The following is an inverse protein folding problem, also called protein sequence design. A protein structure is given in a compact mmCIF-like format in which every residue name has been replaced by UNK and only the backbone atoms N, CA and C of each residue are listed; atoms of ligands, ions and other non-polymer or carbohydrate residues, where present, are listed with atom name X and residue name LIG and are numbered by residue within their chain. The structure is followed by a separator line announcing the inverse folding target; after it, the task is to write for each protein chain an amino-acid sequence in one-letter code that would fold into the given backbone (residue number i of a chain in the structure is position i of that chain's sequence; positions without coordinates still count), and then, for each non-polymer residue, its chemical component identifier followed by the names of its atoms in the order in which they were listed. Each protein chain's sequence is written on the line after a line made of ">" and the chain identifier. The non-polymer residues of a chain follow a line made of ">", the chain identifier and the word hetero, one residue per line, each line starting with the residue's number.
data_IF_715758132456
#
_entry.id   IF_715758132456
#
_cell.length_a   1.000
_cell.length_b   1.000
_cell.length_c   1.000
_cell.angle_alpha   90.00
_cell.angle_beta   90.00
_cell.angle_gamma   90.00
#
_symmetry.space_group_name_H-M   'P 1'
#
loop_
_entity.id
_entity.type
_entity.pdbx_description
1 polymer ?
#
# COMPACT_ATOMS: atom_id res chain seq x y z
N UNK A 1 3.81 -21.84 -17.20
CA UNK A 1 3.93 -21.18 -16.19
C UNK A 1 3.88 -21.67 -14.91
N UNK A 2 4.45 -22.37 -14.15
CA UNK A 2 4.54 -23.24 -12.73
C UNK A 2 5.62 -23.12 -11.93
N UNK A 3 6.30 -22.49 -12.61
CA UNK A 3 7.91 -22.72 -11.98
C UNK A 3 8.12 -23.02 -10.53
N UNK A 4 7.53 -22.09 -9.57
CA UNK A 4 7.93 -21.69 -8.43
C UNK A 4 7.33 -22.23 -7.74
N UNK A 5 5.87 -22.57 -7.02
CA UNK A 5 4.95 -23.29 -6.73
C UNK A 5 5.58 -24.13 -5.49
N UNK A 6 6.43 -25.37 -6.13
CA UNK A 6 6.74 -26.85 -5.80
C UNK A 6 8.13 -26.21 -4.48
N UNK A 7 8.72 -25.41 -5.11
CA UNK A 7 9.61 -24.65 -4.55
C UNK A 7 9.16 -24.13 -3.29
N UNK A 8 7.61 -23.28 -3.10
CA UNK A 8 7.50 -22.22 -2.13
C UNK A 8 6.61 -22.83 -0.98
N UNK A 9 5.96 -24.54 -1.43
CA UNK A 9 5.55 -25.59 -0.53
C UNK A 9 6.11 -25.53 0.85
N UNK A 10 7.81 -25.88 0.70
CA UNK A 10 7.90 -26.27 1.94
C UNK A 10 7.82 -25.00 3.27
N UNK A 11 8.37 -24.08 2.42
CA UNK A 11 8.32 -22.65 3.24
C UNK A 11 7.25 -22.29 3.52
N UNK A 12 5.80 -22.06 2.49
CA UNK A 12 4.69 -22.57 2.86
C UNK A 12 4.16 -23.59 4.44
N UNK A 13 4.41 -24.32 4.61
CA UNK A 13 3.99 -25.26 5.56
C UNK A 13 4.89 -24.85 6.96
N UNK A 14 5.64 -23.81 6.77
CA UNK A 14 6.90 -23.48 7.82
C UNK A 14 6.34 -22.32 8.34
N UNK A 15 5.69 -21.47 7.74
CA UNK A 15 5.12 -20.23 7.93
C UNK A 15 3.62 -20.54 8.96
N UNK A 16 3.15 -22.02 8.57
CA UNK A 16 1.97 -22.26 8.91
C UNK A 16 0.66 -21.39 8.26
N UNK A 17 0.95 -20.56 7.57
CA UNK A 17 -0.27 -20.23 6.74
C UNK A 17 -1.06 -20.89 5.49
N UNK A 18 -2.47 -20.66 5.58
CA UNK A 18 -3.45 -21.81 4.89
C UNK A 18 -2.77 -21.86 3.51
N UNK A 19 -2.30 -20.83 3.06
CA UNK A 19 -1.80 -20.48 1.47
C UNK A 19 -1.59 -19.14 1.51
N UNK A 20 -0.94 -18.86 -0.52
CA UNK A 20 -0.59 -17.47 -0.29
C UNK A 20 -0.51 -17.44 -1.92
N UNK A 21 -0.24 -16.13 -2.70
CA UNK A 21 -0.57 -16.00 -3.88
C UNK A 21 1.03 -14.96 -4.47
N UNK A 22 1.30 -15.52 -5.17
CA UNK A 22 3.10 -14.94 -5.67
C UNK A 22 2.98 -15.04 -7.15
N UNK A 23 2.98 -13.71 -7.66
CA UNK A 23 2.74 -13.68 -9.54
C UNK A 23 3.86 -12.81 -9.48
N UNK A 24 4.27 -12.58 -10.58
CA UNK A 24 4.84 -11.76 -11.29
C UNK A 24 4.48 -11.55 -12.82
N UNK A 25 4.72 -10.50 -13.65
CA UNK A 25 4.23 -9.94 -14.59
C UNK A 25 4.99 -9.01 -15.74
N UNK A 26 5.41 -9.03 -16.94
CA UNK A 26 6.41 -8.29 -17.76
C UNK A 26 5.02 -7.51 -17.99
N UNK A 27 5.19 -6.45 -19.11
CA UNK A 27 4.69 -5.62 -19.64
C UNK A 27 2.92 -5.76 -19.79
N UNK A 28 2.91 -6.95 -20.91
CA UNK A 28 2.00 -7.55 -21.75
C UNK A 28 1.46 -9.12 -21.08
N UNK A 29 2.61 -9.82 -20.69
CA UNK A 29 2.52 -11.00 -19.76
C UNK A 29 2.83 -11.29 -18.75
N UNK A 30 1.71 -12.45 -18.22
CA UNK A 30 1.96 -13.28 -17.01
C UNK A 30 2.92 -13.55 -17.20
N UNK A 31 4.17 -13.62 -16.17
CA UNK A 31 5.78 -14.60 -16.48
C UNK A 31 5.51 -15.62 -15.41
N UNK A 32 4.75 -15.45 -14.25
CA UNK A 32 5.56 -16.54 -13.27
C UNK A 32 3.72 -16.30 -12.35
N UNK A 33 3.58 -17.64 -11.94
CA UNK A 33 2.38 -17.71 -11.05
C UNK A 33 2.78 -18.76 -9.89
N UNK A 34 2.50 -18.80 -8.81
CA UNK A 34 2.55 -19.73 -7.53
C UNK A 34 2.27 -19.72 -6.67
N UNK A 35 0.89 -20.63 -6.52
CA UNK A 35 -0.77 -20.18 -5.54
C UNK A 35 -0.60 -21.52 -4.91
N UNK A 36 0.23 -21.34 -3.77
CA UNK A 36 0.66 -22.96 -2.75
C UNK A 36 -0.70 -22.85 -1.58
N UNK A 37 -1.89 -23.67 -1.31
CA UNK A 37 -2.23 -23.73 -0.38
C UNK A 37 -3.64 -23.35 -0.55
N UNK A 38 -4.51 -23.06 0.36
CA UNK A 38 -6.31 -22.75 0.39
C UNK A 38 -6.39 -21.46 1.04
N UNK A 39 -7.44 -21.13 0.70
CA UNK A 39 -8.51 -19.72 1.35
C UNK A 39 -8.52 -19.63 2.57
N UNK A 40 -8.47 -20.83 3.10
CA UNK A 40 -8.64 -20.58 5.04
C UNK A 40 -8.44 -22.04 4.95
N UNK A 41 -7.87 -22.33 6.42
CA UNK A 41 -7.61 -23.77 6.89
C UNK A 41 -9.37 -24.54 6.76
N UNK A 42 -8.84 -25.58 6.36
CA UNK A 42 -10.26 -26.53 6.46
C UNK A 42 -10.96 -26.37 4.68
N UNK A 43 -10.95 -25.13 4.19
CA UNK A 43 -11.48 -25.18 3.22
C UNK A 43 -10.77 -25.96 1.57
N UNK A 44 -12.05 -26.70 0.81
CA UNK A 44 -11.15 -27.21 -0.63
C UNK A 44 -10.97 -26.07 -1.17
N UNK A 45 -11.12 -24.81 -1.41
CA UNK A 45 -11.13 -23.86 -2.13
C UNK A 45 -9.69 -23.52 -2.41
N UNK A 46 -8.79 -23.43 -3.51
CA UNK A 46 -7.27 -23.02 -3.55
C UNK A 46 -7.42 -21.98 -3.56
N UNK A 47 -6.23 -21.11 -3.22
CA UNK A 47 -5.48 -20.08 -3.84
C UNK A 47 -5.71 -19.86 -5.73
N UNK A 48 -5.58 -18.24 -5.36
CA UNK A 48 -5.84 -18.10 -7.21
C UNK A 48 -5.23 -17.44 -7.38
N UNK A 49 -4.68 -16.91 -8.41
CA UNK A 49 -4.54 -15.15 -8.86
C UNK A 49 -6.04 -14.39 -9.25
N UNK A 50 -7.25 -14.91 -8.81
CA UNK A 50 -9.18 -14.19 -8.39
C UNK A 50 -9.03 -14.18 -7.09
N UNK A 51 -8.63 -14.99 -6.19
CA UNK A 51 -8.88 -14.75 -4.90
C UNK A 51 -8.70 -13.32 -4.68
N UNK A 52 -9.78 -12.98 -3.64
CA UNK A 52 -9.79 -11.37 -3.16
C UNK A 52 -9.61 -11.44 -2.20
N UNK A 53 -8.39 -10.79 -1.95
CA UNK A 53 -7.68 -10.18 -0.64
C UNK A 53 -8.26 -8.87 -0.22
N UNK A 54 -8.11 -8.17 0.85
CA UNK A 54 -7.98 -6.87 1.47
C UNK A 54 -6.83 -6.81 1.56
N UNK A 55 -6.10 -5.84 0.37
CA UNK A 55 -5.01 -5.06 0.27
C UNK A 55 -4.18 -4.15 1.25
N UNK A 56 -5.12 -3.72 1.73
CA UNK A 56 -4.88 -2.59 2.86
C UNK A 56 -4.00 -1.23 2.16
N UNK A 57 -2.69 -1.31 2.79
CA UNK A 57 -2.00 0.18 2.17
C UNK A 57 -1.12 0.07 0.90
N UNK A 58 -1.79 -0.93 -0.14
CA UNK A 58 -1.36 -1.10 -1.48
C UNK A 58 -2.70 -0.11 -2.17
N UNK A 59 -3.82 -0.07 -1.34
CA UNK A 59 -4.89 1.22 -1.88
C UNK A 59 -4.14 2.28 -1.95
N UNK A 60 -2.87 2.90 -1.45
CA UNK A 60 -2.35 4.49 -1.55
C UNK A 60 -1.76 4.31 -3.13
N UNK A 61 -1.44 3.13 -3.83
CA UNK A 61 -1.05 3.34 -5.22
C UNK A 61 -2.24 3.53 -6.29
N UNK A 62 -3.47 2.97 -5.74
CA UNK A 62 -4.85 3.39 -6.76
C UNK A 62 -4.98 4.81 -6.38
N UNK A 63 -5.07 5.45 -5.44
CA UNK A 63 -5.18 6.93 -4.87
C UNK A 63 -4.18 7.72 -5.28
N UNK A 64 -3.01 6.85 -5.51
CA UNK A 64 -1.85 8.36 -6.11
C UNK A 64 -2.46 8.61 -7.49
N UNK A 65 -2.60 7.48 -8.15
CA UNK A 65 -3.20 7.17 -9.54
C UNK A 65 -4.12 8.25 -9.60
N UNK A 66 -5.05 8.17 -8.89
CA UNK A 66 -6.15 9.37 -8.96
C UNK A 66 -5.41 10.59 -8.78
N UNK A 67 -4.95 10.99 -8.28
CA UNK A 67 -4.04 12.15 -7.69
C UNK A 67 -3.16 12.36 -9.11
N UNK A 68 -2.63 11.90 -9.28
CA UNK A 68 -2.00 11.82 -10.59
C UNK A 68 -2.64 12.33 -11.71
N UNK A 69 -3.93 11.89 -12.09
CA UNK A 69 -4.27 11.90 -13.22
C UNK A 69 -4.89 13.14 -13.15
N UNK A 70 -5.50 14.01 -11.75
CA UNK A 70 -5.42 14.95 -11.62
C UNK A 70 -4.59 16.75 -11.44
N UNK A 71 -3.25 16.31 -11.82
CA UNK A 71 -1.98 16.84 -11.96
C UNK A 71 -2.16 16.79 -13.74
N UNK A 72 -2.21 15.87 -14.20
CA UNK A 72 -1.87 15.90 -15.54
C UNK A 72 -3.20 16.55 -16.25
N UNK A 73 -4.87 16.65 -15.76
CA UNK A 73 -5.57 17.07 -16.03
C UNK A 73 -5.14 18.30 -15.51
N UNK A 74 -4.07 18.99 -15.37
CA UNK A 74 -4.23 20.64 -14.50
C UNK A 74 -5.26 21.23 -13.49
N UNK A 75 -6.21 19.94 -12.97
CA UNK A 75 -7.02 20.48 -11.84
C UNK A 75 -6.44 20.18 -10.67
N UNK A 76 -5.11 20.12 -10.48
CA UNK A 76 -4.62 19.93 -9.18
C UNK A 76 -2.93 20.10 -9.33
N UNK A 77 -2.48 20.48 -7.77
CA UNK A 77 -0.77 21.14 -8.37
C UNK A 77 -0.56 20.49 -7.27
N UNK A 78 0.82 20.09 -6.90
CA UNK A 78 1.44 19.01 -5.73
C UNK A 78 1.80 20.62 -4.94
N UNK A 79 1.81 21.75 -5.35
CA UNK A 79 2.58 22.94 -4.51
C UNK A 79 0.87 23.17 -3.78
N UNK A 80 0.24 23.04 -4.23
CA UNK A 80 -1.35 23.72 -3.84
C UNK A 80 -1.30 23.17 -2.56
N UNK A 81 -1.95 23.82 -1.87
CA UNK A 81 -2.48 23.88 0.16
C UNK A 81 -3.67 23.50 -0.18
N UNK A 82 -3.21 21.80 0.96
CA UNK A 82 -4.61 21.10 1.13
C UNK A 82 -5.82 21.97 2.14
N UNK A 83 -5.61 23.12 2.12
CA UNK A 83 -6.94 23.87 3.37
C UNK A 83 -7.49 24.83 1.73
N UNK A 84 -6.93 24.65 0.56
CA UNK A 84 -7.67 24.97 -0.02
C UNK A 84 -8.92 24.33 -0.45
N UNK A 85 -8.93 23.47 -0.15
CA UNK A 85 -9.94 22.23 -0.76
C UNK A 85 -10.46 21.64 0.37
N UNK A 86 -9.69 21.61 1.41
CA UNK A 86 -10.36 20.73 2.70
C UNK A 86 -10.46 21.84 4.09
N UNK A 87 -10.93 22.41 4.38
CA UNK A 87 -11.05 22.79 5.91
C UNK A 87 -10.27 22.22 7.00
N UNK A 88 -10.51 21.28 6.80
CA UNK A 88 -9.80 20.86 8.37
C UNK A 88 -8.17 21.37 8.57
N UNK A 89 -7.45 21.66 6.94
CA UNK A 89 -6.14 22.13 6.94
C UNK A 89 -5.64 23.47 7.36
N UNK A 90 -6.69 24.12 7.98
CA UNK A 90 -6.55 25.47 8.26
C UNK A 90 -5.97 25.70 9.83
N UNK A 91 -6.48 24.76 10.25
CA UNK A 91 -5.78 25.01 11.91
C UNK A 91 -5.59 23.96 12.54
N UNK A 92 -4.37 23.39 12.01
CA UNK A 92 -3.91 22.17 12.32
C UNK A 92 -2.94 22.71 13.31
N UNK A 93 -2.82 21.38 14.13
CA UNK A 93 -1.83 21.52 15.42
C UNK A 93 -0.66 20.54 15.65
N UNK A 94 0.28 20.18 15.76
CA UNK A 94 1.21 19.57 15.78
C UNK A 94 1.35 19.32 17.40
N UNK A 95 1.43 17.62 17.91
CA UNK A 95 1.39 17.34 18.96
C UNK A 95 3.13 16.78 19.46
N UNK A 96 3.47 17.83 20.24
CA UNK A 96 4.76 17.86 21.06
C UNK A 96 4.63 17.28 22.56
N UNK A 97 5.91 17.28 23.38
CA UNK A 97 6.18 16.96 24.32
C UNK A 97 5.38 18.00 25.80
N UNK A 98 5.27 19.09 25.25
CA UNK A 98 4.74 19.97 26.01
C UNK A 98 3.21 20.25 25.80
N UNK A 99 2.98 19.45 24.87
CA UNK A 99 1.09 19.69 24.03
C UNK A 99 0.97 19.89 23.23
N UNK A 100 -0.59 20.43 22.62
CA UNK A 100 -0.73 21.03 21.26
C UNK A 100 -0.01 21.84 20.34
N UNK A 101 0.60 22.57 19.84
CA UNK A 101 1.02 23.33 19.49
C UNK A 101 0.74 23.99 18.25
N UNK A 102 0.43 25.08 17.45
CA UNK A 102 -0.02 25.29 15.79
C UNK A 102 1.26 25.06 15.14
N UNK A 103 0.48 24.38 13.94
CA UNK A 103 1.11 24.37 12.83
C UNK A 103 1.41 25.78 11.92
N UNK A 104 2.92 25.68 11.79
CA UNK A 104 3.43 26.75 11.25
C UNK A 104 3.92 26.72 9.90
N UNK A 105 3.79 25.60 9.05
CA UNK A 105 3.84 25.28 7.64
C UNK A 105 2.50 24.64 7.37
N UNK A 106 1.86 25.09 6.06
CA UNK A 106 1.24 24.33 5.23
C UNK A 106 1.61 23.37 4.85
N UNK A 107 0.04 22.19 4.95
CA UNK A 107 0.60 21.05 4.39
C UNK A 107 -0.14 21.59 3.10
N UNK A 108 0.77 21.01 1.66
CA UNK A 108 0.87 20.86 0.28
C UNK A 108 -0.27 19.53 0.30
N UNK A 109 -0.46 19.34 -1.08
CA UNK A 109 -0.74 18.23 -1.81
C UNK A 109 0.19 17.02 -2.29
N UNK A 110 1.89 17.60 -1.97
CA UNK A 110 3.30 16.76 -1.94
C UNK A 110 3.21 16.00 -0.63
N UNK A 111 3.37 17.03 0.67
CA UNK A 111 3.19 16.28 1.43
C UNK A 111 1.92 15.07 1.85
N UNK A 112 1.12 15.36 1.30
CA UNK A 112 0.02 14.74 1.87
C UNK A 112 0.52 13.11 0.98
N UNK A 113 1.18 13.06 -0.44
CA UNK A 113 1.61 12.04 -1.21
C UNK A 113 2.65 11.49 -0.83
N UNK A 114 3.32 12.14 0.00
CA UNK A 114 4.72 11.63 0.25
C UNK A 114 4.93 11.43 1.39
N UNK A 115 3.98 11.31 2.25
CA UNK A 115 4.52 10.56 3.88
C UNK A 115 5.69 12.10 4.16
N UNK A 116 5.04 13.29 3.79
CA UNK A 116 6.00 14.60 4.68
C UNK A 116 4.92 15.71 5.30
N UNK A 117 3.34 15.20 5.77
CA UNK A 117 2.49 16.18 5.96
C UNK A 117 2.45 16.47 8.02
N UNK A 118 3.49 15.67 8.22
CA UNK A 118 3.41 15.12 9.90
C UNK A 118 2.15 14.02 10.21
N UNK A 119 1.54 13.46 9.29
CA UNK A 119 0.30 12.90 10.19
C UNK A 119 1.05 11.01 10.37
N UNK A 120 0.60 10.72 11.39
CA UNK A 120 1.11 9.33 11.70
C UNK A 120 -0.11 7.98 11.55
N UNK A 121 0.59 6.53 12.21
CA UNK A 121 -0.73 5.94 12.19
C UNK A 121 0.01 5.58 14.10
N UNK A 122 -1.61 5.47 14.89
CA UNK A 122 -0.84 4.95 15.84
C UNK A 122 0.00 3.47 16.19
N UNK A 123 0.03 2.78 15.30
CA UNK A 123 0.61 1.37 15.22
C UNK A 123 1.74 1.85 15.55
N UNK A 124 2.28 3.05 15.00
CA UNK A 124 3.62 3.42 14.91
C UNK A 124 4.33 4.68 15.50
N UNK A 125 3.04 5.23 16.68
CA UNK A 125 3.52 6.30 17.26
C UNK A 125 2.53 6.47 19.05
N UNK A 126 4.16 6.07 19.53
CA UNK A 126 3.28 5.89 20.98
C UNK A 126 2.59 7.37 21.44
N UNK A 127 2.78 8.46 21.71
CA UNK A 127 2.52 9.80 21.35
C UNK A 127 1.10 9.52 20.96
N UNK A 128 0.88 9.60 19.29
CA UNK A 128 -0.63 9.36 18.48
C UNK A 128 -1.66 8.61 19.36
N UNK A 129 -0.51 7.23 19.35
CA UNK A 129 -1.38 5.78 20.56
C UNK A 129 -2.27 6.69 21.27
N UNK A 130 -1.44 7.13 22.66
CA UNK A 130 -1.91 7.73 23.95
C UNK A 130 -2.93 8.97 23.49
N UNK A 131 -2.75 9.85 22.30
CA UNK A 131 -3.47 10.96 22.35
C UNK A 131 -5.08 10.67 21.49
N UNK A 132 -4.76 9.40 20.40
CA UNK A 132 -6.35 8.88 20.41
C UNK A 132 -6.91 8.68 21.28
N UNK A 133 -6.07 7.47 22.51
CA UNK A 133 -6.64 7.08 23.71
C UNK A 133 -7.85 8.41 24.62
N UNK A 134 -7.19 8.95 24.53
CA UNK A 134 -7.24 10.25 25.55
C UNK A 134 -8.69 11.06 24.73
N UNK A 135 -8.51 11.13 23.88
CA UNK A 135 -9.05 11.57 22.72
C UNK A 135 -10.67 10.86 22.30
N UNK A 136 -10.63 9.62 22.78
CA UNK A 136 -11.67 8.97 22.48
C UNK A 136 -12.26 8.63 20.58
N UNK A 137 -10.55 9.07 19.89
CA UNK A 137 -10.99 8.71 18.83
C UNK A 137 -10.54 7.59 17.67
N UNK A 138 -11.15 7.32 16.86
CA UNK A 138 -11.80 6.14 16.29
C UNK A 138 -10.37 5.80 15.64
N UNK A 139 -10.51 4.40 15.53
CA UNK A 139 -8.60 3.93 14.95
C UNK A 139 -8.27 4.78 13.07
N UNK A 140 -7.32 4.51 12.67
CA UNK A 140 -7.42 5.38 11.67
C UNK A 140 -8.08 4.21 10.59
N UNK A 141 -7.71 2.90 10.87
CA UNK A 141 -8.54 1.70 10.20
C UNK A 141 -9.88 1.59 10.62
N UNK A 142 -11.00 2.78 11.04
CA UNK A 142 -12.28 2.37 11.27
C UNK A 142 -12.96 2.89 9.98
N UNK A 143 -12.58 3.44 8.80
CA UNK A 143 -13.27 3.99 7.95
C UNK A 143 -14.25 5.05 8.61
N UNK A 144 -14.02 5.46 9.52
CA UNK A 144 -14.80 7.03 9.90
C UNK A 144 -13.95 7.89 9.52
N UNK A 145 -14.47 8.94 8.89
CA UNK A 145 -13.90 10.37 8.96
C UNK A 145 -13.01 10.86 10.34
N UNK A 146 -13.84 10.83 10.95
CA UNK A 146 -13.41 11.51 12.65
C UNK A 146 -11.90 10.53 12.80
N UNK A 147 -11.80 9.63 12.33
CA UNK A 147 -10.50 8.91 12.45
C UNK A 147 -9.39 9.46 11.97
N UNK A 148 -9.36 10.26 10.95
CA UNK A 148 -8.54 11.45 9.91
C UNK A 148 -8.24 12.59 11.09
N UNK A 149 -8.84 13.53 12.04
CA UNK A 149 -9.22 14.01 12.94
C UNK A 149 -7.97 13.98 13.79
N UNK A 150 -6.80 14.24 13.67
CA UNK A 150 -5.63 14.05 14.32
C UNK A 150 -4.49 15.11 14.14
N UNK A 151 -3.89 14.76 15.06
CA UNK A 151 -2.62 16.29 14.87
C UNK A 151 -1.61 15.47 14.38
N UNK A 152 -0.84 16.40 13.87
CA UNK A 152 0.39 15.99 13.08
C UNK A 152 1.35 16.11 14.58
N UNK A 153 3.08 15.02 13.94
CA UNK A 153 3.74 14.61 14.80
C UNK A 153 4.98 15.45 14.71
N UNK A 154 4.72 16.51 13.70
CA UNK A 154 5.79 17.18 13.47
C UNK A 154 5.27 18.52 12.15
N UNK A 155 5.92 19.71 11.85
CA UNK A 155 6.10 20.55 11.08
C UNK A 155 5.90 19.60 9.82
N UNK A 156 5.13 20.69 8.85
CA UNK A 156 4.80 19.98 7.21
C UNK A 156 6.15 19.95 6.90
N UNK A 157 6.82 19.07 6.38
CA UNK A 157 7.90 18.96 5.61
C UNK A 157 9.81 18.63 5.99
N UNK A 158 9.37 18.79 7.75
CA UNK A 158 10.40 18.41 8.26
C UNK A 158 10.98 16.94 8.55
N UNK A 159 10.24 15.92 8.06
CA UNK A 159 10.51 14.72 8.22
C UNK A 159 9.50 13.61 6.83
N UNK A 160 10.11 12.85 6.77
CA UNK A 160 9.15 11.68 6.80
C UNK A 160 8.77 10.76 7.96
N UNK A 161 7.30 10.52 7.61
CA UNK A 161 6.75 9.38 8.77
C UNK A 161 5.44 8.95 7.96
N UNK A 162 5.50 7.68 8.20
CA UNK A 162 4.19 6.96 7.07
C UNK A 162 3.18 7.02 8.36
N UNK A 163 1.63 7.42 7.11
CA UNK A 163 0.57 7.97 7.93
C UNK A 163 -0.65 8.09 6.93
N UNK A 164 -1.53 8.69 7.67
CA UNK A 164 -3.03 8.68 6.70
C UNK A 164 -3.31 9.76 5.52
N UNK A 165 -1.81 10.39 5.13
CA UNK A 165 -1.87 11.83 4.32
C UNK A 165 -2.68 10.85 3.02
N UNK A 166 -2.40 9.83 2.91
CA UNK A 166 -3.11 8.86 1.37
C UNK A 166 -4.83 9.16 1.57
N UNK A 167 -4.97 9.35 2.86
CA UNK A 167 -6.47 8.82 2.91
C UNK A 167 -7.20 10.56 2.95
N UNK A 168 -6.66 11.56 2.86
CA UNK A 168 -6.73 12.86 3.01
C UNK A 168 -6.24 13.35 1.30
N UNK A 169 -5.27 12.63 0.34
CA UNK A 169 -5.34 12.64 -0.33
C UNK A 169 -6.21 12.18 -1.23
N UNK A 170 -6.91 10.95 -0.76
CA UNK A 170 -8.20 10.35 -1.50
C UNK A 170 -9.77 11.85 -1.35
N UNK A 171 -9.89 12.28 0.03
CA UNK A 171 -10.58 13.14 0.12
C UNK A 171 -10.50 14.38 -0.46
N UNK A 172 -9.21 14.60 -0.95
CA UNK A 172 -9.30 15.52 -1.96
C UNK A 172 -9.37 15.32 -3.44
N UNK A 173 -9.50 13.99 -3.64
CA UNK A 173 -9.41 13.31 -5.03
C UNK A 173 -11.48 13.47 -4.75
N UNK A 174 -12.46 13.35 -4.26
CA UNK A 174 -13.78 13.24 -4.02
C UNK A 174 -13.92 14.70 -4.25
N UNK A 175 -13.73 15.84 -3.50
CA UNK A 175 -13.85 17.07 -3.50
C UNK A 175 -13.69 17.89 -4.93
N UNK A 176 -12.23 17.53 -5.75
CA UNK A 176 -12.39 17.92 -7.12
C UNK A 176 -13.18 17.00 -7.78
N UNK A 177 -13.26 16.01 -7.65
CA UNK A 177 -14.49 15.27 -8.69
C UNK A 177 -15.66 15.65 -8.61
N UNK A 178 -16.06 15.39 -7.46
CA UNK A 178 -17.54 15.85 -7.21
C UNK A 178 -18.02 14.26 -6.67
N UNK A 179 -17.83 13.44 -7.04
CA UNK A 179 -17.60 12.08 -6.44
C UNK A 179 -17.21 11.26 -5.40
N UNK A 180 -17.66 10.19 -5.30
CA UNK A 180 -16.53 8.97 -3.88
C UNK A 180 -15.48 9.12 -4.85
N UNK A 181 -14.53 8.88 -3.81
CA UNK A 181 -12.76 7.76 -4.89
C UNK A 181 -13.23 6.25 -5.44
N UNK A 182 -14.36 5.41 -4.47
CA UNK A 182 -14.53 4.70 -5.04
C UNK A 182 -15.05 4.68 -6.93
N UNK A 183 -16.25 5.87 -6.99
CA UNK A 183 -16.36 6.30 -8.45
C UNK A 183 -15.64 6.30 -8.91
N UNK A 184 -14.77 7.51 -8.75
CA UNK A 184 -13.41 7.98 -9.65
C UNK A 184 -12.61 6.27 -10.25
N UNK A 185 -11.99 6.31 -8.91
CA UNK A 185 -11.11 4.99 -9.04
C UNK A 185 -11.80 4.06 -9.95
N UNK A 186 -13.06 3.58 -10.00
CA UNK A 186 -13.88 2.77 -10.86
C UNK A 186 -13.99 3.15 -12.20
N UNK A 187 -14.50 4.66 -12.52
CA UNK A 187 -14.47 4.84 -13.84
C UNK A 187 -13.19 5.36 -14.81
N UNK A 188 -12.21 5.84 -13.84
CA UNK A 188 -11.21 6.34 -14.58
C UNK A 188 -9.37 5.17 -14.08
N UNK A 189 -9.59 4.56 -13.04
CA UNK A 189 -8.75 3.64 -13.28
C UNK A 189 -8.99 1.92 -13.40
N UNK A 190 -10.32 1.56 -12.67
CA UNK A 190 -10.30 -0.19 -12.58
C UNK A 190 -10.97 -0.47 -13.58
N UNK A 191 -12.28 0.03 -14.36
CA UNK A 191 -12.98 0.10 -15.60
C UNK A 191 -11.99 -0.40 -16.88
N UNK A 192 -11.16 0.88 -17.06
CA UNK A 192 -10.59 1.02 -18.23
C UNK A 192 -8.79 0.06 -18.19
N UNK A 193 -8.55 -0.82 -17.22
CA UNK A 193 -8.03 -1.72 -16.58
C UNK A 193 -8.30 -3.15 -16.67
N UNK A 194 -9.20 -3.24 -16.89
CA UNK A 194 -10.85 -4.49 -16.18
C UNK A 194 -10.60 -5.35 -15.10
N UNK A 195 -10.13 -4.23 -13.89
CA UNK A 195 -10.04 -4.64 -12.36
C UNK A 195 -11.44 -4.82 -12.05
N UNK A 196 -12.33 -5.93 -12.39
CA UNK A 196 -13.56 -5.96 -12.05
C UNK A 196 -13.76 -6.38 -10.95
N UNK A 197 -12.85 -7.26 -9.86
CA UNK A 197 -13.19 -7.46 -8.80
C UNK A 197 -12.18 -6.99 -7.71
N UNK A 198 -12.04 -5.06 -7.77
CA UNK A 198 -11.36 -4.18 -6.97
C UNK A 198 -12.41 -3.26 -6.53
N UNK A 199 -12.49 -2.81 -5.20
CA UNK A 199 -13.51 -2.24 -5.04
C UNK A 199 -13.24 -1.78 -3.02
N UNK A 200 -13.65 -0.87 -2.13
CA UNK A 200 -14.19 -0.81 -1.18
C UNK A 200 -14.54 -1.26 -0.60
N UNK A 201 -15.66 -2.53 -1.26
CA UNK A 201 -15.92 -3.40 -0.13
C UNK A 201 -16.04 -4.85 -1.23
N UNK A 202 -15.74 -6.36 -0.87
CA UNK A 202 -15.64 -6.76 -1.90
C UNK A 202 -17.14 -7.29 -2.24
N UNK A 203 -16.78 -7.90 -3.54
CA UNK A 203 -17.91 -8.36 -4.13
C UNK A 203 -19.28 -9.67 -3.21
N UNK A 204 -19.91 -9.55 -4.09
CA UNK A 204 -20.83 -10.89 -2.75
C UNK A 204 -20.24 -12.05 -3.14
N UNK A 205 -20.39 -12.27 -4.35
CA UNK A 205 -19.47 -13.84 -5.26
C UNK A 205 -18.26 -13.78 -5.07
N UNK A 206 -17.74 -12.99 -4.23
CA UNK A 206 -16.10 -12.97 -4.28
C UNK A 206 -15.31 -14.29 -3.55
N UNK A 207 -14.70 -14.62 -3.93
CA UNK A 207 -13.91 -15.84 -2.87
C UNK A 207 -12.51 -15.33 -2.37
N UNK A 208 -12.68 -15.50 -1.10
CA UNK A 208 -11.68 -14.18 -0.35
C UNK A 208 -11.22 -15.33 0.59
N UNK A 209 -9.55 -14.73 0.50
CA UNK A 209 -8.45 -15.45 1.48
C UNK A 209 -9.02 -14.79 3.09
N UNK A 210 -9.34 -15.72 3.92
CA UNK A 210 -9.49 -15.35 5.52
C UNK A 210 -8.23 -14.68 5.87
N UNK A 211 -8.74 -13.96 6.71
CA UNK A 211 -7.45 -13.34 7.77
C UNK A 211 -7.12 -14.08 9.32
N UNK A 212 -5.96 -13.95 9.09
CA UNK A 212 -5.38 -14.64 10.17
C UNK A 212 -4.66 -13.84 11.55
N UNK A 213 -4.49 -14.04 12.72
CA UNK A 213 -3.91 -13.37 13.58
C UNK A 213 -2.94 -14.27 14.06
N UNK A 214 -1.41 -13.93 13.83
CA UNK A 214 -0.74 -14.97 14.41
C UNK A 214 -0.72 -14.52 16.21
N UNK A 215 -0.90 -15.75 17.09
CA UNK A 215 -0.88 -15.54 18.69
C UNK A 215 0.73 -15.89 19.08
N UNK A 216 0.54 -15.85 20.38
CA UNK A 216 1.80 -15.67 21.31
C UNK A 216 2.70 -17.15 21.03
N UNK A 217 1.73 -17.93 21.05
CA UNK A 217 2.48 -19.60 20.70
C UNK A 217 2.72 -19.97 19.33
N UNK A 218 2.64 -19.36 18.49
CA UNK A 218 3.08 -19.35 16.98
C UNK A 218 1.45 -19.49 16.22
N UNK A 219 0.36 -20.26 16.75
CA UNK A 219 -0.82 -20.40 16.01
C UNK A 219 -1.30 -19.57 15.31
N UNK A 220 -2.07 -19.98 14.36
CA UNK A 220 -3.05 -18.60 13.64
C UNK A 220 -4.25 -18.75 14.29
N UNK A 221 -4.74 -17.90 14.81
CA UNK A 221 -6.64 -17.49 15.02
C UNK A 221 -6.74 -16.90 14.00
N UNK A 222 -8.56 -16.80 13.99
CA UNK A 222 -9.25 -16.44 12.63
C UNK A 222 -9.43 -14.95 13.33
N UNK A 223 -9.04 -13.93 12.29
CA UNK A 223 -9.17 -12.46 12.52
C UNK A 223 -10.53 -11.82 11.96
N UNK A 224 -11.48 -10.63 12.51
CA UNK A 224 -12.26 -9.97 11.90
C UNK A 224 -11.70 -9.90 10.62
N UNK A 225 -12.48 -9.81 9.75
CA UNK A 225 -12.97 -8.99 8.36
C UNK A 225 -12.29 -7.44 8.75
N UNK A 226 -11.44 -7.19 7.83
CA UNK A 226 -10.89 -5.63 7.90
C UNK A 226 -11.97 -4.23 7.49
N UNK A 227 -13.53 -4.97 6.66
CA UNK A 227 -14.32 -3.92 6.25
C UNK A 227 -14.91 -3.51 7.35
N UNK A 228 -15.54 -2.41 7.58
CA UNK A 228 -16.61 -1.75 8.22
C UNK A 228 -17.73 -1.37 7.90
N UNK A 229 -18.89 -2.27 7.87
CA UNK A 229 -19.85 -1.71 7.14
C UNK A 229 -20.67 -0.43 7.45
N UNK A 230 -20.22 0.12 8.20
CA UNK A 230 -20.36 2.10 9.01
C UNK A 230 -19.95 2.70 8.59
N UNK A 231 -19.03 2.31 7.86
CA UNK A 231 -17.85 3.24 6.80
C UNK A 231 -18.68 4.76 6.82
N UNK A 232 -17.98 5.38 6.62
CA UNK A 232 -18.17 6.75 6.18
C UNK A 232 -17.20 7.72 5.08
N UNK A 233 -16.47 6.76 4.77
CA UNK A 233 -15.78 7.49 3.34
C UNK A 233 -15.38 6.13 2.84
N UNK A 234 -14.66 6.27 1.55
CA UNK A 234 -13.75 5.43 0.97
C UNK A 234 -12.83 5.80 1.18
N UNK A 235 -11.59 5.11 2.61
CA UNK A 235 -9.85 5.07 2.92
C UNK A 235 -9.13 4.79 1.69
N UNK A 236 -8.78 6.01 1.24
CA UNK A 236 -7.61 6.16 0.23
C UNK A 236 -6.36 5.40 0.53
N UNK A 237 -6.02 5.15 1.83
CA UNK A 237 -4.80 4.64 2.62
C UNK A 237 -4.92 3.31 2.78
N UNK A 238 -6.13 2.58 2.65
CA UNK A 238 -6.30 1.45 2.88
C UNK A 238 -7.60 0.30 2.77
N UNK A 239 -8.42 1.07 2.66
CA UNK A 239 -10.29 0.71 1.89
C UNK A 239 -10.03 -0.62 1.02
N UNK A 240 -9.47 -0.60 0.01
CA UNK A 240 -9.61 -1.53 -1.34
C UNK A 240 -9.57 -3.12 -0.91
N UNK A 241 -10.24 -3.90 -1.63
CA UNK A 241 -9.89 -5.31 -1.77
C UNK A 241 -9.94 -5.46 -2.95
N UNK A 242 -9.06 -6.36 -3.79
CA UNK A 242 -8.54 -6.15 -4.77
C UNK A 242 -7.79 -8.35 -5.27
N UNK A 243 -7.77 -8.44 -6.17
CA UNK A 243 -7.43 -9.87 -6.76
C UNK A 243 -5.64 -9.55 -7.14
N UNK A 244 -5.00 -10.80 -6.68
CA UNK A 244 -3.42 -10.51 -7.40
C UNK A 244 -3.48 -10.28 -8.83
N UNK A 245 -4.44 -10.73 -9.55
CA UNK A 245 -4.78 -10.26 -11.63
C UNK A 245 -5.16 -8.83 -11.48
N UNK A 246 -6.13 -8.37 -10.48
CA UNK A 246 -6.12 -6.71 -10.54
C UNK A 246 -5.15 -6.06 -10.51
N UNK A 247 -4.48 -5.93 -9.01
CA UNK A 247 -3.26 -5.39 -8.73
C UNK A 247 -2.10 -5.54 -9.86
N UNK A 248 -1.63 -6.90 -10.49
CA UNK A 248 -0.97 -7.01 -11.68
C UNK A 248 -0.97 -5.56 -12.58
N UNK A 249 -2.74 -5.87 -13.06
CA UNK A 249 -3.15 -5.07 -14.39
C UNK A 249 -2.88 -3.76 -13.75
N UNK A 250 -2.95 -3.14 -12.60
CA UNK A 250 -2.24 -1.53 -12.42
C UNK A 250 -0.92 -1.81 -12.34
N UNK A 251 -0.44 -2.35 -11.58
CA UNK A 251 1.42 -2.39 -12.57
C UNK A 251 1.91 -2.71 -13.65
N UNK A 252 1.41 -3.45 -14.35
CA UNK A 252 1.47 -3.51 -16.01
C UNK A 252 1.45 -1.98 -16.61
N UNK A 253 0.30 -1.27 -16.48
CA UNK A 253 0.04 -0.33 -17.13
C UNK A 253 1.16 1.02 -16.42
N UNK A 254 1.37 0.75 -15.39
CA UNK A 254 2.71 1.69 -14.68
C UNK A 254 4.29 1.09 -15.39
N UNK A 255 4.09 -0.19 -15.84
CA UNK A 255 4.87 -0.66 -16.54
C UNK A 255 5.08 0.12 -18.17
N UNK A 256 4.09 -0.33 -18.93
CA UNK A 256 3.76 0.37 -20.62
C UNK A 256 3.74 1.73 -20.34
N UNK A 257 2.80 1.90 -19.84
CA UNK A 257 3.56 3.88 -19.46
C UNK A 257 5.12 4.43 -19.43
N UNK A 258 5.71 3.73 -18.48
CA UNK A 258 7.61 3.81 -18.18
C UNK A 258 8.18 3.63 -19.62
N UNK A 259 7.90 2.57 -20.65
CA UNK A 259 8.19 2.10 -21.40
C UNK A 259 7.50 2.96 -22.68
N UNK A 260 6.85 3.86 -22.34
CA UNK A 260 6.74 5.33 -23.56
C UNK A 260 5.11 4.95 -23.95
N UNK A 261 4.10 3.90 -23.52
CA UNK A 261 3.11 3.48 -24.07
C UNK A 261 1.87 4.91 -23.40
N UNK A 262 1.15 6.04 -24.12
CA UNK A 262 0.35 6.51 -24.13
C UNK A 262 -1.07 6.11 -23.90
N UNK A 263 -1.19 4.98 -23.87
CA UNK A 263 -2.55 4.75 -23.79
C UNK A 263 -2.77 3.84 -22.34
N UNK A 264 -2.24 4.01 -21.38
CA UNK A 264 -2.40 4.08 -20.33
C UNK A 264 -3.00 5.08 -18.71
N UNK A 265 -3.26 4.66 -17.92
CA UNK A 265 -3.90 5.45 -17.11
C UNK A 265 -3.17 6.30 -16.64
N UNK A 266 -2.18 6.56 -16.88
CA UNK A 266 -1.40 7.57 -16.95
C UNK A 266 -0.49 7.66 -18.11
N UNK A 267 -0.11 9.08 -17.90
CA UNK A 267 1.35 9.23 -19.07
C UNK A 267 2.46 9.01 -19.11
N UNK A 268 3.21 8.66 -19.84
CA UNK A 268 4.69 8.24 -19.56
C UNK A 268 5.43 9.42 -18.90
N UNK A 269 4.85 10.82 -18.86
CA UNK A 269 5.58 11.73 -18.19
C UNK A 269 5.80 11.59 -17.15
N UNK A 270 4.23 11.55 -16.71
CA UNK A 270 3.79 11.47 -15.52
C UNK A 270 4.80 10.35 -14.46
N UNK A 271 4.48 9.10 -15.20
CA UNK A 271 5.18 7.93 -14.50
C UNK A 271 6.70 8.00 -14.84
N UNK A 272 7.24 8.65 -15.15
CA UNK A 272 8.51 9.06 -15.32
C UNK A 272 8.75 10.15 -14.47
N UNK A 273 8.24 10.79 -13.77
CA UNK A 273 8.44 11.40 -12.51
C UNK A 273 7.97 11.01 -11.22
N UNK A 274 7.04 10.53 -11.29
CA UNK A 274 6.29 10.28 -10.22
C UNK A 274 7.06 8.87 -9.50
N UNK A 275 8.20 8.28 -10.33
CA UNK A 275 8.81 6.65 -9.96
C UNK A 275 10.36 7.43 -9.30
N UNK A 276 10.29 9.21 -9.48
CA UNK A 276 11.99 9.30 -8.89
C UNK A 276 11.29 9.57 -7.25
N UNK A 277 12.82 10.20 -6.61
CA UNK A 277 12.47 10.57 -5.30
C UNK A 277 11.90 11.56 -4.74
N UNK A 278 10.88 11.71 -4.24
CA UNK A 278 9.84 13.11 -4.14
C UNK A 278 9.83 13.26 -2.77
N UNK A 279 10.82 13.07 -2.04
CA UNK A 279 11.21 13.33 -0.48
C UNK A 279 12.43 14.33 -0.71
N UNK A 280 12.80 14.41 -1.46
CA UNK A 280 14.45 15.28 -1.46
C UNK A 280 15.38 14.75 -0.69
N UNK A 281 15.87 15.71 0.11
CA UNK A 281 16.93 15.13 1.10
C UNK A 281 16.51 14.42 1.95
N UNK A 282 15.38 14.38 2.49
CA UNK A 282 14.45 13.23 3.43
C UNK A 282 15.21 12.01 3.03
N UNK A 283 14.99 11.24 4.43
CA UNK A 283 14.83 9.68 4.36
C UNK A 283 13.99 9.21 4.77
N UNK A 284 13.41 7.83 4.18
CA UNK A 284 12.82 6.80 5.23
C UNK A 284 12.95 6.46 6.52
N UNK A 285 12.54 6.29 7.61
CA UNK A 285 12.84 6.54 8.84
C UNK A 285 12.35 4.81 9.21
N UNK A 286 13.55 4.04 10.36
CA UNK A 286 12.11 3.12 10.88
C UNK A 286 11.52 3.50 11.67
N UNK A 287 10.55 2.32 11.36
CA UNK A 287 9.13 2.80 12.74
C UNK A 287 8.98 1.55 13.45
N UNK A 288 9.41 1.90 15.03
CA UNK A 288 8.85 1.11 15.51
C UNK A 288 7.61 0.65 16.62
N UNK A 289 7.16 -0.32 16.19
CA UNK A 289 5.72 -1.20 16.74
C UNK A 289 5.42 -0.27 18.08
N UNK A 290 4.38 0.01 18.59
CA UNK A 290 3.45 -0.05 19.62
C UNK A 290 2.17 -0.77 19.76
N UNK A 291 1.98 -1.30 18.80
CA UNK A 291 0.77 -2.59 18.65
C UNK A 291 1.55 -4.03 17.87
N UNK A 292 2.39 -4.70 18.42
CA UNK A 292 3.31 -6.17 18.12
C UNK A 292 1.84 -6.92 17.81
N UNK A 293 0.81 -7.14 18.20
CA UNK A 293 -0.35 -7.72 17.27
C UNK A 293 -0.91 -7.54 15.89
N UNK A 294 -0.46 -6.40 15.63
CA UNK A 294 -0.93 -5.59 14.20
C UNK A 294 0.61 -5.69 13.69
N UNK A 295 1.42 -4.77 13.90
CA UNK A 295 3.18 -4.65 13.49
C UNK A 295 4.12 -5.30 14.02
N UNK A 296 5.17 -5.91 13.49
CA UNK A 296 6.33 -6.09 14.09
C UNK A 296 6.85 -4.45 13.21
N UNK A 297 8.06 -4.45 13.69
CA UNK A 297 8.84 -3.01 13.73
C UNK A 297 9.31 -3.19 12.33
N UNK A 298 9.14 -1.64 11.45
CA UNK A 298 9.17 -1.76 10.17
C UNK A 298 10.67 -0.74 10.20
N UNK A 299 11.66 -2.17 9.72
CA UNK A 299 13.03 -1.79 10.12
C UNK A 299 13.43 -1.58 8.33
N UNK A 300 14.30 -0.38 8.50
CA UNK A 300 14.53 -0.38 6.89
C UNK A 300 15.75 -0.85 6.63
N UNK A 301 15.81 -1.61 5.36
CA UNK A 301 16.93 -2.40 5.17
C UNK A 301 18.21 -1.29 4.82
N UNK A 302 19.72 -1.85 5.41
CA UNK A 302 20.84 -1.02 4.77
C UNK A 302 20.42 -0.21 3.62
N UNK A 303 20.81 0.74 3.15
CA UNK A 303 21.17 1.42 2.24
C UNK A 303 20.39 3.16 2.27
N UNK A 304 20.59 3.90 1.37
CA UNK A 304 19.54 5.14 1.65
C UNK A 304 18.05 4.38 0.98
N UNK A 305 17.07 5.04 1.86
CA UNK A 305 15.65 4.80 0.91
C UNK A 305 14.78 5.99 0.42
N UNK A 306 14.08 6.25 0.09
CA UNK A 306 13.82 7.50 -0.72
C UNK A 306 12.11 7.07 -0.89
N UNK A 307 11.22 8.19 -0.91
CA UNK A 307 9.55 7.91 -1.16
C UNK A 307 9.35 8.27 -2.98
N UNK A 308 8.86 7.44 -3.64
CA UNK A 308 8.17 8.17 -4.70
C UNK A 308 6.67 8.55 -4.45
N UNK A 309 5.95 9.01 -5.63
CA UNK A 309 4.45 8.80 -5.47
C UNK A 309 3.81 7.76 -5.80
N UNK A 310 4.68 6.40 -5.95
CA UNK A 310 4.07 4.88 -6.06
C UNK A 310 4.20 3.99 -4.80
N UNK A 311 5.30 4.59 -3.95
CA UNK A 311 5.88 3.85 -2.97
C UNK A 311 7.25 4.12 -2.54
N UNK A 312 8.41 3.30 -1.84
CA UNK A 312 9.55 3.31 -0.96
C UNK A 312 10.38 2.54 -2.74
N UNK A 313 10.93 3.69 -2.70
CA UNK A 313 12.04 3.70 -3.61
C UNK A 313 13.18 3.15 -2.93
N UNK A 314 13.68 2.12 -3.53
CA UNK A 314 15.42 1.39 -3.57
C UNK A 314 16.27 2.07 -3.91
N UNK A 315 17.44 2.79 -3.60
CA UNK A 315 18.21 3.66 -4.47
C UNK A 315 19.24 1.97 -4.91
N UNK A 316 19.27 1.21 -4.38
CA UNK A 316 20.51 0.14 -4.16
C UNK A 316 19.53 -1.17 -4.59
N UNK A 317 20.34 -1.94 -5.23
CA UNK A 317 19.86 -3.07 -5.81
C UNK A 317 19.65 -4.16 -4.42
N UNK A 318 18.79 -5.13 -4.54
CA UNK A 318 19.01 -5.78 -3.58
C UNK A 318 19.81 -7.44 -4.06
N UNK A 319 20.64 -7.47 -3.09
CA UNK A 319 21.45 -8.86 -3.49
C UNK A 319 20.14 -10.19 -3.75
N UNK A 320 20.55 -10.61 -5.13
CA UNK A 320 19.72 -11.94 -5.83
C UNK A 320 18.32 -11.70 -5.83
N UNK A 321 17.83 -10.36 -5.91
CA UNK A 321 16.58 -9.68 -6.18
C UNK A 321 16.52 -8.25 -6.95
N UNK A 322 15.97 -7.64 -6.91
CA UNK A 322 15.00 -6.19 -7.47
C UNK A 322 16.65 -5.50 -7.94
N UNK A 323 16.24 -4.64 -9.04
CA UNK A 323 17.17 -4.08 -9.44
C UNK A 323 17.49 -2.39 -8.24
N UNK A 324 18.10 -1.63 -8.79
CA UNK A 324 18.30 -0.02 -8.05
C UNK A 324 17.30 0.23 -8.75
N UNK A 325 16.64 1.40 -8.67
CA UNK A 325 15.43 2.47 -8.78
C UNK A 325 14.05 1.30 -8.87
N UNK A 326 14.01 0.52 -7.89
CA UNK A 326 12.78 -0.60 -7.82
C UNK A 326 12.49 0.26 -6.97
N UNK A 327 10.51 0.04 -6.81
CA UNK A 327 9.32 0.64 -5.98
C UNK A 327 9.03 -0.79 -5.41
N UNK A 328 8.38 -0.28 -4.47
CA UNK A 328 7.88 -1.67 -3.19
C UNK A 328 6.87 -0.60 -2.42
N UNK A 329 6.04 -1.26 -2.01
CA UNK A 329 4.72 -1.11 -0.64
C UNK A 329 4.29 -2.66 -0.17
N UNK A 330 4.05 -2.39 0.77
CA UNK A 330 2.79 -3.41 1.41
C UNK A 330 1.90 -2.84 2.10
N UNK A 331 0.66 -4.18 2.49
CA UNK A 331 -0.23 -4.09 2.97
C UNK A 331 -0.33 -4.91 4.33
N UNK A 332 -0.77 -3.95 5.69
CA UNK A 332 -0.80 -4.35 6.70
C UNK A 332 -0.68 -6.12 7.18
N UNK A 333 -1.75 -6.51 6.46
CA UNK A 333 -2.34 -7.97 6.29
C UNK A 333 -1.24 -8.71 5.38
N UNK A 334 0.36 -8.53 5.16
CA UNK A 334 1.56 -8.92 4.74
C UNK A 334 0.98 -9.06 2.99
N UNK A 335 0.34 -8.03 2.52
CA UNK A 335 0.01 -8.12 1.08
C UNK A 335 1.29 -7.23 0.36
N UNK A 336 2.37 -7.48 -0.50
CA UNK A 336 3.29 -6.77 -1.09
C UNK A 336 3.29 -6.99 -2.46
N UNK A 337 4.02 -5.54 -3.21
CA UNK A 337 4.44 -5.53 -4.38
C UNK A 337 5.37 -4.99 -4.28
N UNK A 338 5.89 -5.11 -5.85
CA UNK A 338 6.35 -4.20 -6.53
C UNK A 338 7.24 -4.08 -7.52
N UNK A 339 7.61 -3.30 -8.50
CA UNK A 339 8.07 -2.69 -9.59
C UNK A 339 9.21 -2.32 -9.90
N UNK A 340 9.96 -3.36 -10.94
CA UNK A 340 11.69 -3.24 -11.51
C UNK A 340 11.08 -2.95 -12.38
N UNK A 341 12.07 -1.50 -12.74
CA UNK A 341 11.71 -1.02 -14.17
C UNK A 341 12.92 -1.56 -15.33
N UNK A 342 13.93 -1.65 -14.18
CA UNK A 342 15.28 -2.06 -14.72
C UNK A 342 15.12 -3.29 -15.83
N UNK A 343 14.55 -4.47 -14.52
CA UNK A 343 14.00 -5.88 -15.34
C UNK A 343 12.63 -5.90 -15.92
N UNK A 344 11.93 -4.59 -15.89
CA UNK A 344 11.06 -4.69 -16.63
C UNK A 344 9.97 -5.57 -16.34
N UNK A 345 9.60 -5.78 -15.21
CA UNK A 345 8.84 -6.51 -14.55
C UNK A 345 7.84 -5.73 -13.36
N UNK A 346 7.06 -6.55 -12.81
CA UNK A 346 5.95 -6.21 -11.69
C UNK A 346 5.76 -7.36 -10.91
N UNK A 347 5.27 -7.49 -9.69
CA UNK A 347 4.95 -8.72 -8.90
C UNK A 347 4.61 -8.69 -7.63
N UNK A 348 3.57 -9.58 -7.52
CA UNK A 348 3.08 -9.25 -5.67
C UNK A 348 3.11 -10.50 -5.19
N UNK A 349 2.66 -10.36 -3.65
CA UNK A 349 2.85 -12.19 -2.95
C UNK A 349 1.94 -11.51 -1.76
N UNK A 350 0.67 -12.10 -1.87
CA UNK A 350 -0.40 -11.53 -1.13
C UNK A 350 -0.76 -12.98 -0.28
N UNK A 351 -0.48 -12.98 0.80
CA UNK A 351 -0.90 -13.00 2.46
C UNK A 351 -2.30 -12.53 2.80
N UNK A 352 -2.59 -13.11 3.97
CA UNK A 352 -3.84 -12.61 4.33
C UNK A 352 -3.06 -12.82 5.78
N UNK A 353 -2.76 -12.31 7.02
CA UNK A 353 -2.33 -12.69 8.28
C UNK A 353 -1.73 -11.35 9.26
N UNK A 354 -2.25 -11.27 9.96
CA UNK A 354 -0.97 -10.54 11.21
C UNK A 354 -0.21 -10.94 11.92
N UNK A 355 0.83 -10.57 12.62
CA UNK A 355 1.29 -9.16 12.60
C UNK A 355 1.84 -8.62 10.92
N UNK A 356 1.63 -7.61 10.63
CA UNK A 356 2.18 -6.79 9.30
C UNK A 356 3.73 -7.45 9.52
N UNK A 357 4.82 -8.05 8.71
CA UNK A 357 5.64 -8.31 8.77
C UNK A 357 6.30 -9.29 9.65
N UNK A 358 5.33 -10.25 9.41
CA UNK A 358 5.65 -11.50 10.27
C UNK A 358 6.93 -12.56 9.51
N UNK A 359 8.22 -12.72 10.46
CA UNK A 359 8.93 -13.48 9.75
C UNK A 359 9.12 -14.40 8.92
N UNK A 360 7.68 -15.37 9.45
CA UNK A 360 7.70 -16.19 8.42
C UNK A 360 7.19 -16.15 7.06
N UNK A 361 6.41 -15.22 7.12
CA UNK A 361 5.92 -14.49 5.48
C UNK A 361 7.08 -13.80 4.88
N UNK A 362 7.93 -13.23 5.67
CA UNK A 362 9.04 -12.33 4.41
C UNK A 362 10.08 -13.65 3.83
N UNK A 363 10.38 -14.56 4.85
CA UNK A 363 10.87 -15.53 4.54
C UNK A 363 10.22 -16.01 3.49
N UNK A 364 9.03 -16.72 3.36
CA UNK A 364 8.20 -17.20 2.15
C UNK A 364 8.35 -16.16 0.91
N UNK A 365 8.07 -15.02 0.85
CA UNK A 365 8.03 -13.81 0.07
C UNK A 365 9.66 -13.59 -0.39
N UNK A 366 10.57 -13.47 0.30
CA UNK A 366 11.53 -13.26 0.37
C UNK A 366 12.34 -14.57 -0.77
N UNK A 367 12.04 -16.27 -0.57
CA UNK A 367 12.16 -17.31 -1.62
C UNK A 367 11.66 -16.58 -2.97
N UNK A 368 10.03 -16.34 -3.19
CA UNK A 368 9.40 -16.04 -4.08
C UNK A 368 10.68 -15.40 -5.06
N UNK A 369 10.67 -14.09 -4.54
CA UNK A 369 11.27 -13.09 -4.97
C UNK A 369 12.90 -13.62 -5.43
N UNK A 370 13.76 -14.52 -4.59
CA UNK A 370 14.94 -15.04 -4.90
C UNK A 370 14.60 -16.27 -6.23
N UNK A 371 13.80 -16.84 -6.16
CA UNK A 371 13.53 -17.59 -7.46
C UNK A 371 12.88 -16.84 -8.60
N UNK A 372 12.09 -16.10 -8.40
CA UNK A 372 11.78 -15.29 -9.68
C UNK A 372 13.07 -14.43 -10.56
N UNK A 373 13.50 -13.61 -9.87
CA UNK A 373 14.87 -12.95 -9.99
C UNK A 373 16.24 -14.05 -10.67
N UNK A 374 16.31 -15.33 -9.74
CA UNK A 374 17.58 -16.62 -10.44
C UNK A 374 16.38 -16.90 -11.40
N UNK A 375 15.42 -17.23 -12.05
CA UNK A 375 14.58 -17.75 -13.54
C UNK A 375 15.25 -16.46 -14.42
N UNK A 376 15.03 -15.40 -13.96
CA UNK A 376 15.11 -14.54 -15.05
C UNK A 376 16.52 -14.22 -15.30
N UNK A 377 17.62 -14.45 -14.70
CA UNK A 377 18.81 -14.46 -15.13
C UNK A 377 19.89 -15.99 -15.92
N UNK A 378 18.69 -16.88 -15.71
CA UNK A 378 18.82 -17.77 -16.40
C UNK A 378 18.24 -18.26 -17.78
N UNK A 379 17.79 -17.47 -17.91
CA UNK A 379 16.91 -17.31 -19.28
C UNK A 379 17.26 -16.30 -20.50
#
# INVERSE_FOLDING_TARGET
>A
VNGFEEQLRPALRESGLPGIVCAAAGPNALLDLASPGHIAFGSSERMSLDTTFWIASITKLATAVAVLQLVERKRLRFEDEAADYLPFFRDLEVLTEVGLVPATTRVSVQHLMTHTAGFGYETWSRPLAEHVLLHNLPAARSGLRRSLERPLLFQPGDMWNYGIGMDWAGLLVERIAGCSLGEYLRAHVFEPLQMHSTGFAPRADAIRAALYARQADGSLASAPNASNPDRDFDAGGAGLYATPRDVLRLLQSILRAAQGSTQEVLQPQTVAEARRNQIGLLEVRDLPTCAPERSSDLVMSPGTKKWSHFGLLHLEAQPGGRSANSISWAGIANTFFWIDFEAGLAAVAFAQSLPFLDPSVLALVGRYERCLYAGLRAG
#
